data_IF_388415960902
#
_entry.id   IF_388415960902
#
_cell.length_a   1.000
_cell.length_b   1.000
_cell.length_c   1.000
_cell.angle_alpha   90.00
_cell.angle_beta   90.00
_cell.angle_gamma   90.00
#
_symmetry.space_group_name_H-M   'P 1'
#
loop_
_entity.id
_entity.type
_entity.pdbx_description
1 polymer ?
#
# COMPACT_ATOMS: atom_id res chain seq x y z
N UNK A 1 1.79 -18.89 19.97
CA UNK A 1 2.42 -18.73 18.95
C UNK A 1 1.11 -18.94 18.13
N UNK A 2 0.19 -17.62 17.55
CA UNK A 2 -0.78 -17.25 17.02
C UNK A 2 -0.53 -17.44 15.61
N UNK A 3 -1.24 -18.61 14.75
CA UNK A 3 -1.44 -19.31 13.69
C UNK A 3 -1.39 -17.71 12.82
N UNK A 4 -0.50 -17.94 11.53
CA UNK A 4 -0.60 -16.87 10.63
C UNK A 4 -2.22 -16.55 9.88
N UNK A 5 -2.98 -15.83 10.65
CA UNK A 5 -4.34 -15.77 9.95
C UNK A 5 -4.10 -15.34 8.61
N UNK A 6 -5.11 -16.63 7.73
CA UNK A 6 -4.85 -16.56 6.57
C UNK A 6 -5.40 -15.28 5.72
N UNK A 7 -4.12 -14.30 5.60
CA UNK A 7 -4.08 -12.86 4.40
C UNK A 7 -4.20 -13.15 3.43
N UNK A 8 -5.10 -12.51 2.89
CA UNK A 8 -5.43 -12.30 1.25
C UNK A 8 -4.44 -11.68 0.63
N UNK A 9 -4.16 -12.11 -0.23
CA UNK A 9 -3.16 -11.55 -1.45
C UNK A 9 -4.15 -10.88 -2.64
N UNK A 10 -2.91 -9.40 -2.33
CA UNK A 10 -3.39 -8.61 -3.06
C UNK A 10 -2.26 -7.41 -4.50
N UNK A 11 -2.94 -7.14 -5.40
CA UNK A 11 -1.54 -7.05 -6.71
C UNK A 11 -1.84 -5.88 -7.26
N UNK A 12 -1.37 -5.59 -8.06
CA UNK A 12 -1.40 -4.59 -9.04
C UNK A 12 -2.17 -3.27 -8.59
N UNK A 13 -3.19 -2.68 -9.08
CA UNK A 13 -4.08 -1.85 -8.65
C UNK A 13 -4.53 -1.42 -7.32
N UNK A 14 -4.61 -2.81 -7.04
CA UNK A 14 -5.44 -2.61 -5.40
C UNK A 14 -4.09 -2.65 -4.38
N UNK A 15 -3.28 -2.77 -4.71
CA UNK A 15 -1.93 -3.06 -3.74
C UNK A 15 -1.23 -1.71 -3.85
N UNK A 16 -1.28 -1.23 -5.16
CA UNK A 16 -0.36 0.02 -4.77
C UNK A 16 -1.51 1.57 -4.49
N UNK A 17 -2.82 1.08 -4.53
CA UNK A 17 -4.00 1.81 -4.10
C UNK A 17 -3.82 2.02 -2.36
N UNK A 18 -3.76 0.62 -1.80
CA UNK A 18 -3.36 0.88 -0.30
C UNK A 18 -2.21 0.92 0.13
N UNK A 19 -0.88 0.67 -0.83
CA UNK A 19 0.02 1.50 -0.21
C UNK A 19 0.34 2.71 -0.34
N UNK A 20 0.00 3.65 -1.66
CA UNK A 20 -0.56 5.31 -1.43
C UNK A 20 -1.14 5.57 -0.41
N UNK A 21 -2.62 4.84 -0.55
CA UNK A 21 -3.02 4.81 0.85
C UNK A 21 -3.11 4.88 1.90
N UNK A 22 -1.83 4.41 2.24
CA UNK A 22 -1.21 3.74 4.00
C UNK A 22 -0.60 5.62 4.02
N UNK A 23 0.20 5.74 2.82
CA UNK A 23 1.07 6.91 2.66
C UNK A 23 0.12 8.82 3.33
N UNK A 24 -0.81 8.66 2.15
CA UNK A 24 -1.96 9.19 2.21
C UNK A 24 -2.61 9.81 3.57
N UNK A 25 -2.61 8.88 4.35
CA UNK A 25 -3.41 8.98 6.10
C UNK A 25 -2.35 8.71 7.32
N UNK A 26 -0.95 9.34 6.58
CA UNK A 26 -0.18 8.93 7.98
C UNK A 26 0.28 10.91 7.69
N UNK A 27 1.10 10.62 9.48
CA UNK A 27 1.23 12.37 9.85
C UNK A 27 2.30 12.53 9.42
N UNK A 28 3.17 11.81 8.53
CA UNK A 28 4.69 11.83 8.46
C UNK A 28 5.17 10.70 7.28
N UNK A 29 6.52 10.74 7.49
CA UNK A 29 7.24 9.97 6.26
C UNK A 29 7.22 8.16 7.18
N UNK A 30 6.11 7.55 6.42
CA UNK A 30 6.12 5.58 6.66
C UNK A 30 7.48 5.14 5.94
N UNK A 31 8.12 3.93 6.63
CA UNK A 31 8.84 3.74 6.72
C UNK A 31 8.51 2.24 5.65
N UNK A 32 9.08 1.13 4.76
CA UNK A 32 8.13 0.21 4.31
C UNK A 32 7.55 -1.43 5.05
N UNK A 33 8.55 -1.18 6.39
CA UNK A 33 8.09 -2.26 7.00
C UNK A 33 6.73 -1.71 7.60
N UNK A 34 6.59 -0.54 8.03
CA UNK A 34 5.27 0.04 8.76
C UNK A 34 3.80 0.11 7.51
N UNK A 35 4.45 0.00 6.62
CA UNK A 35 3.52 -0.31 4.88
C UNK A 35 3.20 -1.44 5.45
N UNK A 36 3.80 -2.24 5.56
CA UNK A 36 3.92 -3.61 5.33
C UNK A 36 3.03 -4.31 6.30
N UNK A 37 3.06 -4.10 7.76
CA UNK A 37 2.21 -4.09 9.00
C UNK A 37 1.04 -3.62 8.78
N UNK A 38 1.31 -1.98 8.53
CA UNK A 38 -0.33 -1.90 8.18
C UNK A 38 -1.72 -3.02 6.86
N UNK A 39 -0.87 -3.29 5.96
CA UNK A 39 -1.53 -4.11 5.01
C UNK A 39 -1.95 -5.29 6.00
N UNK A 40 -0.93 -5.79 6.28
CA UNK A 40 -1.21 -7.48 6.79
C UNK A 40 -2.22 -6.97 8.78
N UNK A 41 -2.17 -5.98 9.33
CA UNK A 41 -3.21 -5.76 10.07
C UNK A 41 -4.74 -5.76 9.55
N UNK A 42 -4.64 -5.09 8.25
CA UNK A 42 -5.73 -4.83 7.24
C UNK A 42 -6.37 -6.60 6.46
N UNK A 43 -5.37 -7.47 7.41
CA UNK A 43 -5.79 -8.84 6.69
C UNK A 43 -5.63 -8.93 4.97
N UNK A 44 -4.64 -7.98 4.02
CA UNK A 44 -4.25 -8.48 2.93
C UNK A 44 -2.49 -8.65 3.59
N UNK A 45 -2.16 -9.13 2.31
CA UNK A 45 -0.84 -9.30 1.85
C UNK A 45 -0.32 -9.41 0.34
N UNK A 46 0.61 -8.84 0.33
CA UNK A 46 1.72 -8.99 -1.43
C UNK A 46 1.26 -10.20 -1.70
N UNK A 47 1.45 -10.91 -2.85
CA UNK A 47 2.12 -11.87 -3.71
C UNK A 47 2.89 -12.98 -2.97
N UNK A 48 2.70 -13.93 -2.21
CA UNK A 48 3.36 -14.63 -1.78
C UNK A 48 4.79 -15.67 -3.09
N UNK A 49 4.05 -15.49 -3.89
CA UNK A 49 4.56 -17.04 -4.63
C UNK A 49 5.66 -16.01 -5.53
N UNK A 50 5.91 -14.98 -5.10
CA UNK A 50 6.92 -14.08 -5.95
C UNK A 50 8.40 -14.04 -5.22
N UNK A 51 9.32 -14.29 -5.98
CA UNK A 51 10.68 -14.37 -5.27
C UNK A 51 11.13 -13.25 -4.45
N UNK A 52 10.50 -12.11 -4.41
CA UNK A 52 10.71 -10.79 -3.46
C UNK A 52 9.80 -11.06 -2.61
N UNK A 53 10.21 -10.79 -1.09
CA UNK A 53 9.47 -10.90 0.06
C UNK A 53 8.32 -9.21 0.27
N UNK A 54 7.19 -9.63 1.11
CA UNK A 54 6.38 -8.04 1.04
C UNK A 54 6.97 -7.25 0.87
N UNK A 55 7.79 -6.75 1.49
CA UNK A 55 8.54 -5.39 2.09
C UNK A 55 9.73 -5.34 0.92
N UNK A 56 10.18 -6.35 -0.04
CA UNK A 56 10.64 -6.23 -1.38
C UNK A 56 9.49 -5.68 -2.64
N UNK A 57 9.00 -6.25 -2.73
CA UNK A 57 7.73 -5.93 -3.28
C UNK A 57 6.93 -3.99 -2.80
N UNK A 58 7.11 -3.92 -1.82
CA UNK A 58 6.03 -2.49 -1.81
C UNK A 58 7.33 -1.75 -1.80
N UNK A 59 8.71 -1.29 -1.34
CA UNK A 59 10.08 -0.66 -2.09
C UNK A 59 10.16 -0.73 -3.57
N UNK A 60 9.86 -1.75 -3.91
CA UNK A 60 9.74 -1.58 -5.66
C UNK A 60 8.43 -1.06 -6.63
N UNK A 61 7.99 -0.96 -5.94
CA UNK A 61 6.86 -0.18 -5.91
C UNK A 61 6.99 1.41 -5.46
N UNK A 62 7.30 1.38 -4.52
CA UNK A 62 7.50 3.16 -4.09
C UNK A 62 8.56 3.21 -5.12
N UNK A 63 10.19 3.04 -5.61
CA UNK A 63 10.82 3.11 -6.19
C UNK A 63 10.16 3.80 -7.14
N UNK A 64 9.08 2.80 -8.59
CA UNK A 64 8.27 3.53 -9.40
C UNK A 64 7.33 4.36 -8.88
N UNK A 65 7.06 4.56 -7.97
CA UNK A 65 5.92 5.72 -7.57
C UNK A 65 7.05 7.09 -7.08
N UNK A 66 7.95 6.65 -7.05
CA UNK A 66 9.12 7.76 -6.38
C UNK A 66 9.73 8.59 -8.07
N UNK A 67 10.05 7.40 -9.07
CA UNK A 67 10.12 7.91 -10.26
C UNK A 67 8.94 8.74 -10.99
N UNK A 68 8.31 8.68 -11.01
CA UNK A 68 7.10 9.30 -10.98
C UNK A 68 6.45 10.58 -10.47
N UNK A 69 7.26 10.99 -9.80
CA UNK A 69 6.96 12.42 -8.69
C UNK A 69 5.84 12.11 -7.63
N UNK A 70 5.43 10.75 -7.48
CA UNK A 70 4.06 10.68 -6.36
C UNK A 70 4.68 10.26 -5.05
N UNK A 71 5.40 10.18 -4.74
CA UNK A 71 6.38 9.90 -3.23
C UNK A 71 7.48 10.68 -3.44
N UNK A 72 7.76 10.89 -2.21
CA UNK A 72 9.35 11.40 -1.78
C UNK A 72 10.08 10.57 -1.04
N UNK A 73 10.89 9.99 -1.37
CA UNK A 73 11.99 9.34 -0.33
C UNK A 73 12.50 10.13 0.61
N UNK A 74 12.42 9.68 2.11
CA UNK A 74 12.85 10.83 2.93
C UNK A 74 14.12 10.49 3.46
N UNK A 75 14.41 9.37 3.79
CA UNK A 75 15.54 8.55 4.16
C UNK A 75 15.60 7.13 3.51
N UNK A 76 16.14 6.42 4.30
CA UNK A 76 16.43 5.05 3.56
C UNK A 76 15.24 4.12 4.12
N UNK A 77 14.50 3.37 2.97
CA UNK A 77 13.44 2.85 3.54
C UNK A 77 12.03 3.50 3.93
N UNK A 78 12.28 4.72 4.12
CA UNK A 78 11.10 6.00 4.66
C UNK A 78 10.86 6.81 3.29
N UNK A 79 9.59 6.55 3.19
CA UNK A 79 8.49 7.32 2.11
C UNK A 79 7.42 8.41 2.05
N UNK A 80 7.48 9.56 1.96
CA UNK A 80 6.10 10.48 2.31
C UNK A 80 5.23 10.49 0.54
N UNK A 81 4.21 10.60 1.06
CA UNK A 81 3.18 10.99 -0.18
C UNK A 81 3.19 12.25 -0.78
N UNK A 82 3.39 12.62 -2.09
CA UNK A 82 3.10 13.94 -2.61
C UNK A 82 1.68 13.84 -3.48
N UNK A 83 0.56 14.09 -2.72
CA UNK A 83 -0.72 14.44 -3.32
C UNK A 83 -0.66 15.70 -4.09
N UNK A 84 -0.10 16.40 -4.33
CA UNK A 84 -0.14 17.68 -5.16
C UNK A 84 -0.32 17.66 -6.15
N UNK A 85 -1.76 18.07 -7.25
CA UNK A 85 -2.34 17.72 -8.40
C UNK A 85 -3.25 16.50 -8.39
N UNK A 86 -3.33 15.95 -7.25
CA UNK A 86 -4.20 14.75 -7.27
C UNK A 86 -5.58 15.53 -6.96
N UNK A 87 -6.48 15.09 -8.06
CA UNK A 87 -8.27 15.28 -8.09
C UNK A 87 -9.11 14.57 -6.40
N UNK A 88 -9.24 15.57 -6.05
CA UNK A 88 -10.61 15.10 -5.04
C UNK A 88 -11.18 13.72 -4.86
N UNK A 89 -11.27 13.27 -6.18
CA UNK A 89 -11.83 12.09 -6.23
C UNK A 89 -11.17 11.04 -6.23
N UNK A 90 -9.94 10.89 -7.00
CA UNK A 90 -8.59 10.29 -6.50
C UNK A 90 -7.91 10.01 -5.10
N UNK A 91 -8.03 11.52 -4.36
CA UNK A 91 -7.56 11.37 -2.77
C UNK A 91 -8.47 10.54 -2.19
N UNK A 92 -10.01 10.99 -2.32
CA UNK A 92 -11.06 9.98 -1.51
C UNK A 92 -10.07 8.40 -1.91
N UNK A 93 -10.59 8.03 -3.01
CA UNK A 93 -10.50 6.79 -3.56
C UNK A 93 -9.04 5.98 -2.99
N UNK A 94 -7.84 6.82 -3.18
CA UNK A 94 -6.44 6.21 -1.99
C UNK A 94 -7.06 6.10 -0.53
N UNK A 95 -7.58 7.31 0.01
CA UNK A 95 -7.90 7.35 1.46
C UNK A 95 -8.94 6.15 1.99
N UNK A 96 -9.87 6.01 0.98
CA UNK A 96 -10.55 4.63 1.32
C UNK A 96 -10.24 3.31 1.02
N UNK A 97 -9.20 3.17 0.58
CA UNK A 97 -8.60 1.88 0.32
C UNK A 97 -9.03 0.65 0.45
N UNK A 98 -9.83 0.91 2.00
CA UNK A 98 -9.81 -0.41 3.10
C UNK A 98 -11.65 -0.98 2.26
N UNK A 99 -11.77 0.37 2.28
CA UNK A 99 -13.75 0.41 2.00
C UNK A 99 -13.54 -0.21 0.37
N UNK A 100 -13.04 0.37 -0.42
CA UNK A 100 -12.93 -0.02 -2.20
C UNK A 100 -12.73 -1.97 -1.95
N UNK A 101 -11.39 -1.90 -0.87
CA UNK A 101 -10.61 -3.76 -1.21
C UNK A 101 -11.66 -4.65 -0.37
N UNK A 102 -12.62 -4.17 0.35
CA UNK A 102 -13.94 -4.92 0.58
C UNK A 102 -14.81 -4.94 -0.58
N UNK A 103 -15.03 -3.85 -1.01
CA UNK A 103 -15.76 -4.03 -2.01
C UNK A 103 -16.14 -4.54 -3.21
N UNK A 104 -14.52 -4.21 -3.76
CA UNK A 104 -13.75 -5.57 -4.56
C UNK A 104 -14.21 -7.37 -4.20
N UNK A 105 -13.56 -7.11 -3.28
CA UNK A 105 -14.18 -8.70 -2.58
C UNK A 105 -15.18 -9.20 -3.04
N UNK A 106 -16.44 -8.45 -2.39
CA UNK A 106 -17.91 -9.11 -2.33
C UNK A 106 -18.51 -9.08 -4.14
N UNK A 107 -18.03 -8.21 -4.89
CA UNK A 107 -18.06 -8.29 -6.28
C UNK A 107 -17.87 -9.60 -7.06
N UNK A 108 -16.53 -10.09 -6.58
CA UNK A 108 -15.52 -11.21 -7.01
C UNK A 108 -16.13 -12.61 -6.57
N UNK A 109 -16.85 -12.51 -5.46
CA UNK A 109 -17.64 -13.84 -5.19
C UNK A 109 -19.03 -14.31 -6.07
#
# INVERSE_FOLDING_TARGET
MTPPIARRVISGFPLRRAVLGILLNADGPVTVTEIVDTLHAAGVTTNPRLVKPPCGIVANLLDHQESRGRVIRTDRASYLLDPTGWSRSTRWRYANWRRLERQDRDQAG
#
